data_IF_924162865456
#
_entry.id   IF_924162865456
#
_cell.length_a   1.000
_cell.length_b   1.000
_cell.length_c   1.000
_cell.angle_alpha   90.00
_cell.angle_beta   90.00
_cell.angle_gamma   90.00
#
_symmetry.space_group_name_H-M   'P 1'
#
loop_
_entity.id
_entity.type
_entity.pdbx_description
1 polymer ?
#
# COMPACT_ATOMS: atom_id res chain seq x y z
N UNK A 1 3.14 -46.87 -21.29
CA UNK A 1 3.35 -46.09 -20.43
C UNK A 1 3.23 -44.62 -20.39
N UNK A 2 2.02 -44.44 -20.19
CA UNK A 2 1.58 -42.85 -20.69
C UNK A 2 0.43 -42.61 -20.14
N UNK A 3 -0.08 -43.22 -18.83
CA UNK A 3 -0.95 -43.17 -17.85
C UNK A 3 -0.18 -41.79 -16.33
N UNK A 4 1.02 -42.61 -16.19
CA UNK A 4 1.44 -41.96 -15.15
C UNK A 4 2.04 -40.41 -15.24
N UNK A 5 2.11 -40.10 -16.07
CA UNK A 5 2.78 -38.57 -16.60
C UNK A 5 1.39 -37.81 -16.21
N UNK A 6 0.66 -38.14 -16.89
CA UNK A 6 -0.64 -36.93 -16.84
C UNK A 6 -1.26 -37.17 -15.38
N UNK A 7 -1.22 -37.95 -14.94
CA UNK A 7 -2.04 -38.03 -13.48
C UNK A 7 -1.03 -37.43 -12.59
N UNK A 8 0.36 -36.91 -12.82
CA UNK A 8 1.15 -36.23 -11.90
C UNK A 8 1.29 -35.15 -11.87
N UNK A 9 1.04 -34.91 -13.63
CA UNK A 9 1.03 -33.38 -13.78
C UNK A 9 -0.91 -32.61 -13.61
N UNK A 10 -1.77 -33.60 -13.56
CA UNK A 10 -3.06 -32.84 -13.21
C UNK A 10 -2.87 -32.69 -11.42
N UNK A 11 -2.10 -32.93 -10.84
CA UNK A 11 -1.97 -33.53 -9.79
C UNK A 11 -1.18 -32.11 -9.00
N UNK A 12 -0.09 -31.32 -9.87
CA UNK A 12 0.58 -30.28 -9.62
C UNK A 12 -0.57 -29.19 -9.99
N UNK A 13 -1.16 -29.26 -11.20
CA UNK A 13 -1.76 -28.53 -11.19
C UNK A 13 -3.05 -27.75 -10.15
N UNK A 14 -3.67 -28.94 -9.58
CA UNK A 14 -4.72 -28.51 -8.63
C UNK A 14 -3.93 -28.25 -7.37
N UNK A 15 -2.91 -28.53 -7.28
CA UNK A 15 -2.07 -28.09 -5.59
C UNK A 15 -2.38 -26.53 -5.87
N UNK A 16 -1.76 -26.17 -7.68
CA UNK A 16 -1.26 -24.54 -7.16
C UNK A 16 -2.49 -23.79 -7.51
N UNK A 17 -3.58 -24.29 -7.77
CA UNK A 17 -5.30 -23.48 -7.81
C UNK A 17 -5.82 -23.68 -6.55
N UNK A 18 -5.36 -24.60 -5.55
CA UNK A 18 -5.76 -24.73 -4.32
C UNK A 18 -5.18 -23.80 -3.63
N UNK A 19 -3.83 -23.11 -4.04
CA UNK A 19 -3.16 -22.41 -2.82
C UNK A 19 -3.15 -20.74 -3.42
N UNK A 20 -4.22 -20.82 -4.67
CA UNK A 20 -4.51 -19.40 -4.79
C UNK A 20 -5.47 -19.02 -4.18
N UNK A 21 -5.37 -19.36 -3.02
CA UNK A 21 -6.96 -19.24 -1.73
C UNK A 21 -7.37 -17.99 -1.59
N UNK A 22 -8.64 -17.02 -1.55
CA UNK A 22 -9.70 -16.61 -1.01
C UNK A 22 -8.64 -15.21 -0.87
N UNK A 23 -8.77 -14.55 -1.74
CA UNK A 23 -7.48 -13.35 -1.75
C UNK A 23 -8.65 -12.34 -2.29
N UNK A 24 -8.84 -11.71 -1.26
CA UNK A 24 -9.71 -9.91 -1.52
C UNK A 24 -8.91 -10.25 -3.15
N UNK A 25 -10.09 -9.55 -4.10
CA UNK A 25 -9.65 -9.12 -5.37
C UNK A 25 -8.96 -7.96 -5.57
N UNK A 26 -7.97 -7.95 -6.22
CA UNK A 26 -7.70 -7.13 -6.45
C UNK A 26 -8.31 -5.14 -7.32
N UNK A 27 -7.85 -3.99 -6.80
CA UNK A 27 -8.93 -2.97 -7.56
C UNK A 27 -9.34 -3.55 -8.79
N UNK A 28 -10.09 -2.98 -9.47
CA UNK A 28 -10.46 -3.10 -11.09
C UNK A 28 -9.90 -1.02 -11.42
N UNK A 29 -9.48 -1.74 -12.60
CA UNK A 29 -8.21 -0.55 -12.94
C UNK A 29 -9.34 0.97 -13.09
N UNK A 30 -11.09 0.68 -13.31
CA UNK A 30 -12.15 1.60 -12.96
C UNK A 30 -11.68 2.33 -11.56
N UNK A 31 -11.67 1.91 -10.75
CA UNK A 31 -11.74 2.25 -9.27
C UNK A 31 -10.23 3.07 -9.12
N UNK A 32 -9.28 2.23 -10.00
CA UNK A 32 -7.79 3.13 -9.44
C UNK A 32 -7.74 4.36 -10.36
N UNK A 33 -8.61 4.32 -11.86
CA UNK A 33 -8.36 5.58 -12.46
C UNK A 33 -8.66 6.60 -12.00
N UNK A 34 -10.04 6.43 -11.20
CA UNK A 34 -11.22 7.42 -10.76
C UNK A 34 -10.19 7.95 -9.46
N UNK A 35 -9.31 7.47 -8.49
CA UNK A 35 -8.11 8.07 -7.83
C UNK A 35 -7.10 8.98 -8.69
N UNK A 36 -6.89 10.22 -8.60
CA UNK A 36 -5.57 10.92 -9.30
C UNK A 36 -4.83 10.32 -8.65
N UNK A 37 -4.53 10.14 -7.01
CA UNK A 37 -3.41 10.05 -6.17
C UNK A 37 -3.12 8.38 -6.48
N UNK A 38 -3.83 7.33 -6.38
CA UNK A 38 -3.81 6.08 -6.78
C UNK A 38 -3.28 5.82 -7.76
N UNK A 39 -3.98 6.21 -9.31
CA UNK A 39 -3.47 6.10 -10.38
C UNK A 39 -2.18 6.15 -10.56
N UNK A 40 -1.49 7.52 -10.04
CA UNK A 40 -0.21 7.85 -9.47
C UNK A 40 0.62 6.63 -9.07
N UNK A 41 0.41 6.27 -7.89
CA UNK A 41 0.95 4.67 -7.35
C UNK A 41 0.81 3.76 -7.87
N UNK A 42 -0.24 3.77 -8.90
CA UNK A 42 -0.27 2.26 -9.67
C UNK A 42 0.82 2.28 -10.62
N UNK A 43 0.56 3.53 -11.75
CA UNK A 43 1.99 3.73 -12.62
C UNK A 43 3.50 3.65 -11.84
N UNK A 44 3.86 4.05 -10.76
CA UNK A 44 4.96 3.35 -9.84
C UNK A 44 5.17 1.99 -9.73
N UNK A 45 4.04 1.36 -9.58
CA UNK A 45 3.84 0.06 -8.87
C UNK A 45 4.06 -0.32 -10.79
N UNK A 46 3.25 -0.40 -11.64
CA UNK A 46 3.60 -0.98 -12.85
C UNK A 46 4.92 -1.14 -13.43
N UNK A 47 5.92 0.73 -12.91
CA UNK A 47 7.10 0.24 -13.56
C UNK A 47 7.61 -0.29 -13.18
N UNK A 48 7.60 -0.53 -11.74
CA UNK A 48 8.65 -1.31 -11.01
C UNK A 48 8.44 -3.04 -10.67
N UNK A 49 6.64 -3.09 -11.34
CA UNK A 49 6.92 -5.12 -11.53
C UNK A 49 7.42 -5.21 -13.27
N UNK A 50 7.69 -4.48 -14.11
CA UNK A 50 7.99 -4.49 -15.23
C UNK A 50 9.34 -4.50 -15.33
N UNK A 51 9.93 -3.50 -14.57
CA UNK A 51 11.76 -3.54 -14.29
C UNK A 51 12.17 -4.48 -13.82
N UNK A 52 11.24 -5.14 -12.78
CA UNK A 52 11.45 -6.49 -11.97
C UNK A 52 12.06 -7.36 -12.81
N UNK A 53 10.77 -7.31 -13.82
CA UNK A 53 10.59 -8.92 -14.81
C UNK A 53 11.16 -8.50 -15.86
N UNK A 54 11.59 -7.54 -16.18
CA UNK A 54 12.75 -7.27 -17.82
C UNK A 54 14.20 -7.39 -16.89
N UNK A 55 14.24 -7.53 -16.04
CA UNK A 55 15.35 -7.73 -15.40
C UNK A 55 16.60 -8.66 -15.90
N UNK A 56 17.54 -8.30 -16.57
CA UNK A 56 18.34 -9.29 -17.62
C UNK A 56 19.78 -10.31 -16.25
N UNK A 57 19.74 -9.39 -15.19
CA UNK A 57 20.69 -9.40 -14.34
C UNK A 57 20.31 -10.43 -12.98
N UNK A 58 18.99 -10.60 -13.53
CA UNK A 58 18.23 -11.29 -12.10
C UNK A 58 16.67 -11.70 -12.39
N UNK A 59 16.68 -13.35 -12.03
CA UNK A 59 15.04 -13.73 -12.33
C UNK A 59 14.17 -13.70 -11.82
N UNK A 60 13.40 -12.34 -11.91
CA UNK A 60 12.08 -12.25 -10.93
C UNK A 60 11.16 -13.79 -11.00
N UNK A 61 9.94 -14.12 -10.07
CA UNK A 61 9.46 -15.09 -10.15
C UNK A 61 8.18 -14.41 -9.60
N UNK A 62 7.10 -14.99 -9.01
CA UNK A 62 5.86 -14.82 -8.42
C UNK A 62 5.10 -16.50 -7.72
N UNK A 63 4.66 -16.06 -7.03
CA UNK A 63 3.68 -16.76 -6.05
C UNK A 63 4.78 -18.15 -5.17
N UNK A 64 3.88 -19.04 -5.27
CA UNK A 64 4.44 -20.28 -4.44
C UNK A 64 5.80 -20.74 -5.07
N UNK A 65 5.36 -20.83 -6.79
CA UNK A 65 6.43 -21.19 -7.34
C UNK A 65 7.46 -20.24 -7.57
N UNK A 66 7.31 -18.89 -7.56
CA UNK A 66 8.95 -18.29 -7.07
C UNK A 66 9.91 -18.62 -5.70
N UNK A 67 8.85 -19.11 -4.56
CA UNK A 67 9.16 -19.66 -3.42
C UNK A 67 9.88 -20.50 -3.89
N UNK A 68 9.43 -21.18 -4.29
CA UNK A 68 10.39 -22.83 -4.62
C UNK A 68 11.76 -22.40 -5.01
N UNK A 69 11.52 -21.97 -6.73
CA UNK A 69 12.58 -21.63 -7.61
C UNK A 69 13.73 -20.67 -7.20
N UNK A 70 13.33 -20.16 -6.17
CA UNK A 70 14.70 -19.09 -5.02
C UNK A 70 15.72 -20.46 -4.50
N UNK A 71 15.02 -21.47 -4.05
CA UNK A 71 16.08 -22.40 -3.48
C UNK A 71 16.67 -23.41 -4.44
N UNK A 72 16.10 -24.12 -5.09
CA UNK A 72 16.43 -24.83 -6.31
C UNK A 72 17.17 -24.57 -7.83
N UNK A 73 16.56 -23.08 -8.26
CA UNK A 73 17.65 -22.69 -9.53
C UNK A 73 19.04 -22.28 -9.43
N UNK A 74 20.02 -22.44 -9.63
CA UNK A 74 21.10 -21.39 -9.81
C UNK A 74 21.10 -20.44 -10.07
N UNK A 75 21.91 -19.40 -10.01
CA UNK A 75 21.89 -18.28 -10.24
C UNK A 75 21.43 -17.31 -9.42
N UNK A 76 21.08 -15.87 -9.59
CA UNK A 76 19.89 -14.64 -8.58
C UNK A 76 19.00 -14.80 -9.13
N UNK A 77 17.92 -15.87 -8.53
CA UNK A 77 16.46 -15.69 -7.97
C UNK A 77 15.95 -14.90 -7.26
N UNK A 78 14.80 -14.50 -7.30
CA UNK A 78 14.32 -13.76 -6.36
C UNK A 78 12.54 -14.15 -6.96
N UNK A 79 11.46 -14.17 -5.85
CA UNK A 79 10.42 -14.83 -5.58
C UNK A 79 9.64 -14.52 -4.32
N UNK A 80 10.50 -14.68 -3.65
CA UNK A 80 9.86 -14.51 -2.16
C UNK A 80 9.12 -13.19 -1.48
N UNK A 81 8.07 -13.26 -0.83
CA UNK A 81 7.28 -12.56 -0.49
C UNK A 81 7.53 -11.44 -0.16
N UNK A 82 9.23 -11.33 1.10
CA UNK A 82 10.08 -10.19 1.22
C UNK A 82 11.16 -9.46 0.22
N UNK A 83 10.99 -10.90 -1.00
CA UNK A 83 12.21 -9.65 -1.80
C UNK A 83 11.23 -8.83 -2.81
N UNK A 84 9.76 -9.15 -2.83
CA UNK A 84 9.24 -7.93 -3.71
C UNK A 84 8.70 -7.48 -3.17
N UNK A 85 8.24 -7.20 -1.62
CA UNK A 85 8.44 -5.98 -0.39
C UNK A 85 8.95 -5.05 -0.88
N UNK A 86 10.47 -5.30 -0.37
CA UNK A 86 12.29 -4.49 -1.10
C UNK A 86 11.66 -3.74 -2.26
N UNK A 87 11.83 -4.79 -3.04
CA UNK A 87 11.39 -4.23 -4.34
C UNK A 87 10.33 -2.72 -4.70
N UNK A 88 9.14 -3.26 -4.10
CA UNK A 88 7.79 -2.48 -4.66
C UNK A 88 8.24 -1.34 -3.79
N UNK A 89 8.58 -1.15 -2.22
CA UNK A 89 8.90 -0.14 -1.75
C UNK A 89 10.31 0.52 -2.16
N UNK A 90 11.23 0.08 -2.45
CA UNK A 90 12.35 1.21 -3.33
C UNK A 90 11.72 1.83 -4.66
N UNK A 91 10.60 0.84 -5.71
CA UNK A 91 10.28 1.61 -7.01
C UNK A 91 9.56 2.84 -6.33
N UNK A 92 8.12 2.68 -5.51
CA UNK A 92 7.07 3.19 -4.91
C UNK A 92 7.24 4.12 -4.58
N UNK A 93 8.12 4.00 -3.11
CA UNK A 93 8.42 5.31 -2.02
C UNK A 93 8.65 6.62 -2.44
N UNK A 94 9.22 6.85 -2.98
CA UNK A 94 10.00 8.51 -4.02
C UNK A 94 8.18 9.17 -4.20
N UNK A 95 7.64 8.26 -4.95
CA UNK A 95 6.58 8.57 -5.72
C UNK A 95 5.11 8.55 -4.86
N UNK A 96 5.16 7.92 -3.62
CA UNK A 96 3.95 8.21 -2.26
C UNK A 96 4.98 9.11 -1.78
N UNK A 97 5.36 9.28 -1.58
CA UNK A 97 6.17 10.26 -0.54
C UNK A 97 5.92 11.79 -1.21
N UNK A 98 5.76 12.26 -2.56
CA UNK A 98 5.63 13.45 -3.44
C UNK A 98 4.34 13.79 -3.37
N UNK A 99 3.06 12.60 -3.15
CA UNK A 99 1.93 13.05 -3.23
C UNK A 99 0.99 13.30 -1.64
N UNK A 100 2.24 13.37 -0.84
CA UNK A 100 2.09 13.69 0.66
C UNK A 100 1.68 12.17 1.37
N UNK A 101 1.32 10.99 0.71
CA UNK A 101 1.24 9.42 1.31
C UNK A 101 2.46 9.17 2.11
N UNK A 102 1.97 8.08 3.01
CA UNK A 102 2.87 7.74 3.59
C UNK A 102 3.10 5.72 3.31
N UNK A 103 4.60 5.59 3.57
CA UNK A 103 4.60 4.01 2.87
C UNK A 103 5.49 3.23 3.77
N UNK A 104 5.33 2.01 4.10
CA UNK A 104 5.73 1.16 4.69
C UNK A 104 5.80 -0.57 4.42
N UNK A 105 6.26 -1.07 5.00
CA UNK A 105 5.68 -3.05 5.21
C UNK A 105 5.26 -3.20 5.83
N UNK A 106 4.43 -4.42 5.95
CA UNK A 106 3.59 -4.92 6.27
C UNK A 106 3.50 -6.52 6.46
N UNK A 107 4.30 -7.27 7.54
CA UNK A 107 4.24 -8.80 7.52
C UNK A 107 2.39 -9.52 7.95
N UNK A 108 2.11 -10.49 7.46
CA UNK A 108 1.42 -11.53 7.96
C UNK A 108 1.67 -12.43 8.67
N UNK A 109 1.06 -13.31 8.96
CA UNK A 109 1.08 -15.05 9.40
C UNK A 109 2.49 -15.25 9.60
N UNK A 110 3.57 -14.81 10.51
CA UNK A 110 4.84 -14.49 10.35
C UNK A 110 5.33 -15.49 11.15
N UNK A 111 6.41 -15.76 10.58
CA UNK A 111 6.67 -17.06 10.71
C UNK A 111 5.90 -18.18 10.60
N UNK A 112 4.64 -18.68 9.73
CA UNK A 112 3.82 -19.89 9.30
C UNK A 112 4.24 -19.96 7.36
N UNK A 113 3.59 -21.47 7.34
CA UNK A 113 3.60 -21.32 5.70
C UNK A 113 3.40 -20.20 4.97
N UNK A 114 2.19 -19.64 5.45
CA UNK A 114 1.31 -19.04 4.87
C UNK A 114 1.96 -17.30 5.11
N UNK A 115 3.07 -17.04 5.51
CA UNK A 115 3.62 -15.66 5.70
C UNK A 115 3.46 -14.95 4.28
N UNK A 116 3.13 -14.01 4.70
CA UNK A 116 2.89 -12.64 3.48
C UNK A 116 3.68 -11.48 3.79
N UNK A 117 4.32 -11.06 2.94
CA UNK A 117 4.71 -9.59 3.17
C UNK A 117 4.68 -8.81 1.89
N UNK A 118 3.64 -7.71 1.78
CA UNK A 118 3.63 -6.64 1.01
C UNK A 118 3.92 -5.16 1.40
N UNK A 119 3.36 -3.85 0.65
CA UNK A 119 3.80 -2.71 0.93
C UNK A 119 2.10 -1.91 1.24
N UNK A 120 2.13 -1.21 1.85
CA UNK A 120 1.43 -0.15 2.70
C UNK A 120 1.77 1.05 2.10
N UNK A 121 0.70 1.40 1.56
CA UNK A 121 0.74 2.78 0.92
C UNK A 121 -0.83 3.71 1.90
N UNK A 122 -0.72 4.65 2.43
CA UNK A 122 -1.49 5.35 3.00
C UNK A 122 -1.36 6.59 3.20
N UNK A 123 -2.90 7.90 2.73
CA UNK A 123 -2.91 8.82 3.08
C UNK A 123 -2.89 9.23 4.56
N UNK A 124 -1.45 10.04 4.99
CA UNK A 124 -1.55 10.13 6.97
C UNK A 124 -2.54 11.01 7.55
N UNK A 125 -3.29 12.30 6.80
CA UNK A 125 -4.84 12.53 7.24
C UNK A 125 -5.70 11.91 8.16
N UNK A 126 -5.55 10.52 7.39
CA UNK A 126 -7.15 9.72 8.23
C UNK A 126 -6.57 8.56 9.14
N UNK A 127 -4.94 8.51 9.93
CA UNK A 127 -4.50 7.74 10.58
C UNK A 127 -3.81 8.67 11.34
N UNK A 128 -4.24 8.45 12.69
CA UNK A 128 -2.79 7.78 13.84
C UNK A 128 -1.33 7.62 13.23
N UNK A 129 -0.59 7.85 13.15
CA UNK A 129 0.95 7.14 12.52
C UNK A 129 1.14 5.65 13.20
N UNK A 130 0.84 5.63 14.37
CA UNK A 130 1.22 4.17 14.79
C UNK A 130 0.00 2.81 14.03
N UNK A 131 -1.51 3.44 13.34
CA UNK A 131 -2.16 2.88 13.57
C UNK A 131 -2.99 2.53 12.30
N UNK A 132 -2.27 2.02 11.48
CA UNK A 132 -2.74 2.03 9.85
C UNK A 132 -3.60 0.91 9.78
N UNK A 133 -2.97 -0.09 10.85
CA UNK A 133 -3.77 -1.59 10.58
C UNK A 133 -5.08 -1.64 11.56
N UNK A 134 -5.15 -0.77 12.52
CA UNK A 134 -6.15 -0.81 13.52
C UNK A 134 -7.34 0.12 12.57
N UNK A 135 -7.15 0.81 12.11
CA UNK A 135 -8.26 1.95 11.47
C UNK A 135 -9.58 0.73 10.89
N UNK A 136 -10.75 1.32 11.43
CA UNK A 136 -11.80 0.46 10.45
C UNK A 136 -12.14 0.43 9.15
N UNK A 137 -12.29 1.37 8.76
CA UNK A 137 -12.76 1.89 7.54
C UNK A 137 -12.10 3.09 6.60
N UNK A 138 -10.77 3.33 6.96
CA UNK A 138 -10.60 4.73 5.73
C UNK A 138 -10.18 3.69 4.49
N UNK A 139 -10.93 5.06 3.12
CA UNK A 139 -10.59 4.42 2.22
C UNK A 139 -9.44 4.60 1.43
N UNK A 140 -7.74 5.40 2.24
CA UNK A 140 -6.97 5.52 1.76
C UNK A 140 -5.76 4.82 1.93
N UNK A 141 -6.14 4.01 2.27
CA UNK A 141 -5.46 2.60 2.48
C UNK A 141 -4.87 1.62 1.87
N UNK A 142 -4.15 1.48 0.83
CA UNK A 142 -3.89 0.27 0.19
C UNK A 142 -2.43 -0.46 0.42
N UNK A 143 -2.85 -1.80 0.15
CA UNK A 143 -1.36 -2.96 -0.15
C UNK A 143 -1.18 -2.95 -2.05
N UNK A 144 -0.22 -2.50 -1.75
CA UNK A 144 0.75 -3.34 -3.18
C UNK A 144 1.32 -4.47 -3.06
N UNK A 145 0.54 -5.83 -3.69
CA UNK A 145 0.87 -7.34 -3.79
C UNK A 145 1.43 -7.42 -5.36
N UNK A 146 2.86 -7.19 -5.67
CA UNK A 146 3.43 -7.76 -6.91
C UNK A 146 3.84 -9.36 -6.73
N UNK A 147 3.59 -9.70 -5.40
CA UNK A 147 3.97 -11.13 -5.55
C UNK A 147 3.48 -12.27 -5.83
N UNK A 148 1.94 -11.90 -5.41
CA UNK A 148 0.83 -12.83 -5.56
C UNK A 148 0.80 -13.81 -7.36
N UNK A 149 1.02 -12.80 -8.15
CA UNK A 149 0.91 -13.21 -9.82
C UNK A 149 1.78 -12.15 -10.43
N UNK A 150 3.07 -11.74 -10.12
CA UNK A 150 3.83 -11.21 -10.51
C UNK A 150 3.09 -9.95 -11.28
N UNK A 151 2.30 -9.15 -10.72
CA UNK A 151 1.52 -8.19 -11.29
C UNK A 151 1.26 -7.08 -10.36
N UNK A 152 0.62 -5.78 -11.01
CA UNK A 152 0.86 -4.32 -9.90
C UNK A 152 -0.20 -4.75 -9.54
N UNK A 153 -0.67 -5.28 -8.41
CA UNK A 153 -2.16 -5.65 -7.73
C UNK A 153 -1.89 -4.63 -6.77
N UNK A 154 -3.54 -4.24 -6.51
CA UNK A 154 -3.63 -3.09 -5.76
C UNK A 154 -4.88 -3.38 -5.19
N UNK A 155 -4.93 -3.55 -3.38
CA UNK A 155 -5.71 -4.14 -2.39
C UNK A 155 -6.62 -2.90 -1.75
N UNK A 156 -7.25 -2.81 -1.29
CA UNK A 156 -7.68 -1.84 -0.31
C UNK A 156 -7.33 -2.79 0.96
N UNK A 157 -6.91 -1.93 1.99
CA UNK A 157 -6.13 -2.65 3.06
C UNK A 157 -7.08 -3.12 3.83
N UNK A 158 -8.38 -2.72 4.04
CA UNK A 158 -9.75 -3.42 4.73
C UNK A 158 -10.03 -4.74 4.46
N UNK A 159 -10.02 -5.14 3.13
CA UNK A 159 -10.55 -6.69 2.21
C UNK A 159 -8.72 -7.26 2.12
N UNK A 160 -8.07 -6.78 2.62
CA UNK A 160 -6.90 -7.13 3.00
C UNK A 160 -6.63 -8.00 4.07
N UNK A 161 -6.74 -6.85 4.57
CA UNK A 161 -6.85 -7.55 6.47
C UNK A 161 -7.79 -8.23 7.19
N UNK A 162 -8.95 -8.89 6.49
CA UNK A 162 -10.36 -9.92 6.33
C UNK A 162 -9.85 -10.99 6.27
N UNK A 163 -8.86 -11.33 5.18
CA UNK A 163 -8.15 -12.05 4.69
C UNK A 163 -7.37 -13.48 5.88
N UNK A 164 -6.88 -12.26 6.72
CA UNK A 164 -5.96 -12.64 8.34
C UNK A 164 -6.39 -12.72 9.44
N UNK A 165 -7.84 -11.62 9.45
CA UNK A 165 -8.44 -11.62 10.78
C UNK A 165 -9.14 -12.88 10.96
N UNK A 166 -9.79 -13.14 10.15
CA UNK A 166 -10.86 -14.32 9.97
C UNK A 166 -9.82 -15.80 10.37
N UNK A 167 -8.66 -15.71 10.44
CA UNK A 167 -7.58 -17.34 10.64
C UNK A 167 -6.77 -17.01 12.14
N UNK A 168 -7.48 -15.95 13.20
CA UNK A 168 -6.27 -15.26 14.20
C UNK A 168 -4.76 -14.72 13.99
N UNK A 169 -4.67 -14.10 12.74
CA UNK A 169 -3.50 -13.62 12.44
C UNK A 169 -3.37 -12.32 12.25
N UNK A 170 -2.48 -11.46 13.14
CA UNK A 170 -2.50 -10.36 12.73
C UNK A 170 -1.79 -9.81 12.10
N UNK A 171 -1.66 -8.60 11.50
CA UNK A 171 -1.06 -8.23 10.21
C UNK A 171 0.13 -7.16 11.17
N UNK A 172 1.36 -7.10 11.24
CA UNK A 172 2.42 -6.25 11.86
C UNK A 172 2.87 -5.11 10.68
N UNK A 173 3.19 -4.16 11.42
CA UNK A 173 3.94 -3.05 10.49
C UNK A 173 5.22 -3.53 10.79
N UNK A 174 5.96 -3.55 9.43
CA UNK A 174 7.62 -4.08 9.01
C UNK A 174 7.98 -2.17 8.59
N UNK A 175 8.61 -1.72 9.81
CA UNK A 175 9.38 -0.75 9.08
C UNK A 175 10.46 -0.74 8.38
N UNK A 176 10.46 -0.56 7.05
CA UNK A 176 10.90 -0.47 5.56
C UNK A 176 12.63 0.54 5.79
N UNK A 177 13.21 0.35 5.96
CA UNK A 177 14.57 0.92 5.87
C UNK A 177 14.35 2.56 4.68
N UNK A 178 15.20 3.13 4.49
CA UNK A 178 15.28 4.59 3.83
C UNK A 178 16.13 3.52 2.44
N UNK A 179 16.90 2.81 3.29
CA UNK A 179 18.19 2.16 2.10
C UNK A 179 18.60 0.94 2.95
N UNK A 180 18.39 0.20 2.14
CA UNK A 180 19.19 -1.31 2.66
C UNK A 180 19.02 -2.02 1.27
N UNK A 181 20.41 -1.92 0.76
CA UNK A 181 21.21 -2.88 0.11
C UNK A 181 21.30 -4.14 1.29
N UNK A 182 21.79 -3.81 2.08
CA UNK A 182 21.76 -5.14 3.15
C UNK A 182 20.94 -6.50 3.62
N UNK A 183 19.58 -5.73 3.43
CA UNK A 183 18.70 -6.82 3.90
C UNK A 183 18.35 -8.24 2.76
N UNK A 184 19.09 -7.84 1.61
CA UNK A 184 19.27 -9.01 0.72
C UNK A 184 20.71 -9.73 1.19
N UNK A 185 21.45 -9.15 1.80
CA UNK A 185 22.88 -9.81 2.20
C UNK A 185 22.59 -10.58 3.78
N UNK A 186 21.70 -9.86 4.71
CA UNK A 186 21.42 -10.14 5.77
C UNK A 186 20.92 -11.77 6.55
N UNK A 187 19.84 -11.92 5.49
CA UNK A 187 18.90 -13.44 5.35
C UNK A 187 20.03 -14.42 4.43
N UNK A 188 21.03 -14.87 5.18
CA UNK A 188 22.00 -16.58 4.55
C UNK A 188 21.14 -17.08 3.78
N UNK A 189 21.17 -17.44 2.45
CA UNK A 189 20.45 -18.67 1.73
C UNK A 189 22.16 -19.06 2.07
N UNK A 190 22.85 -20.10 2.65
CA UNK A 190 24.28 -20.60 2.14
C UNK A 190 25.62 -20.05 1.89
N UNK A 191 25.80 -19.34 1.93
CA UNK A 191 27.06 -18.72 1.84
C UNK A 191 27.21 -17.92 0.91
N UNK A 192 26.46 -17.69 -0.03
CA UNK A 192 26.66 -17.00 -1.59
C UNK A 192 26.73 -15.51 -1.21
N UNK A 193 27.65 -14.81 -1.58
CA UNK A 193 27.85 -13.12 -1.39
C UNK A 193 26.97 -12.94 -2.61
N UNK A 194 25.72 -12.28 -2.26
CA UNK A 194 25.39 -11.33 -3.93
C UNK A 194 25.23 -9.96 -3.32
N UNK A 195 26.19 -9.65 -4.41
CA UNK A 195 26.27 -7.78 -4.44
C UNK A 195 25.10 -6.99 -4.91
N UNK A 196 25.03 -5.56 -3.74
CA UNK A 196 24.34 -5.38 -4.65
C UNK A 196 23.48 -4.46 -5.44
N UNK A 197 22.40 -5.37 -6.60
CA UNK A 197 21.84 -4.50 -7.05
C UNK A 197 21.76 -3.08 -7.34
N UNK A 198 22.54 -2.84 -7.94
CA UNK A 198 22.45 -1.28 -8.63
C UNK A 198 21.00 -0.65 -8.88
N UNK A 199 19.90 0.12 -7.98
CA UNK A 199 19.27 0.22 -8.38
C UNK A 199 19.19 1.91 -9.27
N UNK A 200 18.73 1.77 -10.21
CA UNK A 200 19.35 2.87 -10.85
C UNK A 200 17.87 3.60 -10.44
N UNK A 201 18.35 4.91 -9.51
CA UNK A 201 17.54 5.97 -9.20
C UNK A 201 16.89 7.08 -9.85
N UNK A 202 17.36 7.08 -11.49
CA UNK A 202 16.53 7.55 -12.43
C UNK A 202 15.07 7.57 -12.93
N UNK A 203 14.74 8.82 -12.05
CA UNK A 203 13.22 9.38 -12.02
C UNK A 203 13.12 10.56 -12.68
N UNK A 204 12.49 10.17 -14.18
CA UNK A 204 11.87 10.71 -15.04
C UNK A 204 10.36 11.31 -14.61
N UNK A 205 9.86 10.82 -13.37
CA UNK A 205 8.64 11.84 -13.12
C UNK A 205 9.04 12.69 -12.03
N UNK A 206 10.50 13.16 -11.76
CA UNK A 206 10.94 14.24 -11.01
C UNK A 206 11.19 15.59 -11.99
N UNK A 207 11.50 15.46 -13.54
CA UNK A 207 11.36 16.04 -14.44
C UNK A 207 10.15 16.81 -15.44
N UNK A 208 9.07 16.15 -15.17
CA UNK A 208 7.91 16.10 -15.81
C UNK A 208 6.85 16.68 -15.20
N UNK A 209 7.05 16.82 -13.59
CA UNK A 209 5.78 17.57 -12.77
C UNK A 209 6.78 19.36 -13.28
N UNK A 210 5.44 19.92 -13.92
CA UNK A 210 5.28 21.72 -13.89
C UNK A 210 4.96 22.21 -12.66
N UNK A 211 5.37 23.07 -11.70
CA UNK A 211 5.01 23.33 -11.11
C UNK A 211 3.08 23.67 -10.91
N UNK A 212 2.78 22.85 -9.76
CA UNK A 212 0.96 23.24 -9.75
C UNK A 212 0.93 24.88 -9.13
N UNK A 213 0.81 26.21 -9.87
CA UNK A 213 0.98 26.97 -9.22
C UNK A 213 -0.10 27.55 -8.19
N UNK A 214 0.47 27.21 -7.03
CA UNK A 214 0.00 28.09 -5.55
C UNK A 214 -0.87 29.11 -5.95
N UNK A 215 -2.06 29.40 -6.02
CA UNK A 215 -2.41 31.03 -6.34
C UNK A 215 -2.50 31.93 -5.23
N UNK A 216 -1.52 32.68 -5.36
CA UNK A 216 -0.72 33.86 -4.68
C UNK A 216 -1.90 34.26 -3.91
N UNK A 217 -1.58 34.47 -2.24
CA UNK A 217 -2.30 35.18 -2.24
C UNK A 217 -2.39 36.81 -2.10
N UNK A 218 -3.64 37.15 -1.82
CA UNK A 218 -3.66 38.88 -2.32
C UNK A 218 -2.61 39.54 -0.97
N UNK A 219 -2.15 40.18 -1.55
CA UNK A 219 -1.92 41.52 -0.37
C UNK A 219 -2.55 42.40 0.72
N UNK A 220 -2.91 42.39 1.22
CA UNK A 220 -3.56 43.08 2.04
C UNK A 220 -3.36 44.99 1.50
N UNK A 221 -4.26 45.24 0.91
CA UNK A 221 -4.43 46.92 0.77
C UNK A 221 -5.96 47.52 0.95
N UNK A 222 -5.11 48.56 2.27
CA UNK A 222 -5.65 49.97 2.92
C UNK A 222 -6.59 50.11 2.34
N UNK A 223 -7.54 50.39 3.74
CA UNK A 223 -8.95 50.87 3.40
C UNK A 223 -9.11 52.28 3.20
N UNK A 224 -10.26 53.33 2.68
CA UNK A 224 -10.20 54.42 3.05
C UNK A 224 -11.70 54.73 3.94
N UNK A 225 -12.00 55.48 5.06
CA UNK A 225 -13.28 55.85 5.51
C UNK A 225 -14.44 55.99 5.21
N UNK A 226 -15.64 55.65 6.07
CA UNK A 226 -16.60 56.55 5.64
C UNK A 226 -17.65 56.26 7.21
N UNK A 227 -17.61 57.70 7.20
CA UNK A 227 -18.31 58.02 8.72
C UNK A 227 -19.82 57.55 8.90
N UNK A 228 -19.87 57.08 10.18
CA UNK A 228 -20.67 57.14 10.90
C UNK A 228 -22.61 57.78 10.30
N UNK A 229 -23.24 56.99 10.78
CA UNK A 229 -24.23 57.67 11.84
C UNK A 229 -25.19 56.13 12.83
N UNK A 230 -24.70 56.34 14.24
CA UNK A 230 -25.51 55.81 15.26
C UNK A 230 -26.71 56.23 15.43
N UNK A 231 -27.57 55.10 15.72
CA UNK A 231 -28.66 55.31 16.20
C UNK A 231 -29.18 53.97 17.04
N UNK A 232 -29.63 54.49 18.29
CA UNK A 232 -30.56 53.83 19.25
C UNK A 232 -30.68 52.21 19.64
N UNK A 233 -30.05 52.45 21.13
CA UNK A 233 -30.43 51.31 22.31
C UNK A 233 -31.95 51.17 22.46
N UNK A 234 -32.31 49.60 22.35
CA UNK A 234 -32.91 49.07 23.16
C UNK A 234 -32.96 47.85 23.40
N UNK A 235 -32.65 48.10 24.65
CA UNK A 235 -32.89 46.46 25.87
C UNK A 235 -33.93 45.98 25.95
N UNK A 236 -33.91 44.80 26.73
CA UNK A 236 -34.88 43.69 26.27
C UNK A 236 -36.36 43.35 27.03
N UNK A 237 -36.53 42.31 26.96
CA UNK A 237 -37.16 41.49 28.04
C UNK A 237 -37.19 39.81 27.36
N UNK A 238 -36.51 39.36 28.71
CA UNK A 238 -37.26 38.52 29.89
C UNK A 238 -38.16 37.48 29.01
N UNK A 239 -38.45 36.28 28.65
CA UNK A 239 -38.65 35.25 28.74
C UNK A 239 -38.62 33.75 29.54
N UNK A 240 -38.63 33.95 30.73
CA UNK A 240 -38.88 32.47 31.84
C UNK A 240 -39.80 31.52 30.77
N UNK A 241 -40.02 30.16 30.67
CA UNK A 241 -41.16 29.60 30.44
C UNK A 241 -40.68 28.28 31.14
N UNK A 242 -41.47 27.88 32.67
CA UNK A 242 -41.24 26.39 33.20
C UNK A 242 -42.37 25.34 32.52
N UNK A 243 -41.07 24.37 33.38
CA UNK A 243 -41.75 22.88 33.04
C UNK A 243 -43.31 22.72 33.17
N UNK A 244 -44.05 21.19 32.32
CA UNK A 244 -43.95 20.46 33.19
C UNK A 244 -43.87 19.05 32.94
N UNK A 245 -43.57 18.55 34.25
CA UNK A 245 -43.86 16.70 34.55
C UNK A 245 -44.18 16.14 33.68
N UNK A 246 -44.40 14.79 33.05
CA UNK A 246 -45.42 14.09 33.38
C UNK A 246 -44.81 12.78 33.25
N UNK A 247 -45.46 11.88 33.91
CA UNK A 247 -45.38 10.63 34.86
C UNK A 247 -45.63 9.14 33.93
N UNK A 248 -45.39 7.78 34.71
CA UNK A 248 -45.07 6.74 34.16
C UNK A 248 -45.53 5.59 33.96
N UNK A 249 -45.10 4.47 33.33
CA UNK A 249 -45.25 2.78 33.42
C UNK A 249 -46.38 2.29 32.06
N UNK A 250 -45.97 1.31 31.27
CA UNK A 250 -46.19 0.26 30.80
C UNK A 250 -45.20 -1.02 31.41
#
# INVERSE_FOLDING_TARGET
MTGARATAVALAVGLIAACAGCGSAPLSRDVIDADPQLRIIHAALERTVNDALASEDAAWHAGWLGNALVHVAPGDHFGLCFHWQDRVFAGVRSTAEAIGWRITGVGAAMGLAREHHVVLVYDPSGYEPSEPLMASSGDRAFVLDAWRRGKPDIHKLSGWLDMYRGKGEQPVLEPLPATHPDRWNARWIRGVRIDPIPISVANPAQDAILPVSRPQGGAPGTTPGHTVPTRDDRAPPSGAGDEPRGTPRG
#
